data_IF_135127886647
#
_entry.id   IF_135127886647
#
_cell.length_a   1.000
_cell.length_b   1.000
_cell.length_c   1.000
_cell.angle_alpha   90.00
_cell.angle_beta   90.00
_cell.angle_gamma   90.00
#
_symmetry.space_group_name_H-M   'P 1'
#
loop_
_entity.id
_entity.type
_entity.pdbx_description
1 polymer ?
#
# COMPACT_ATOMS: atom_id res chain seq x y z
N UNK A 1 -40.63 -2.45 4.85
CA UNK A 1 -39.96 -2.76 3.75
C UNK A 1 -39.57 -0.81 3.44
N UNK A 2 -38.26 -0.71 3.69
CA UNK A 2 -37.97 0.68 3.41
C UNK A 2 -36.29 0.68 2.99
N UNK A 3 -36.16 1.04 1.80
CA UNK A 3 -34.91 1.05 1.15
C UNK A 3 -33.89 1.74 2.09
N UNK A 4 -33.16 1.06 2.16
CA UNK A 4 -31.95 1.89 2.48
C UNK A 4 -30.45 1.64 1.95
N UNK A 5 -30.60 1.35 0.32
CA UNK A 5 -28.90 1.69 -0.09
C UNK A 5 -28.84 2.55 0.36
N UNK A 6 -27.80 2.53 1.06
CA UNK A 6 -26.92 4.16 1.13
C UNK A 6 -26.06 4.49 0.71
N UNK A 7 -26.80 5.28 -0.26
CA UNK A 7 -26.19 6.02 -1.49
C UNK A 7 -24.91 5.67 -2.04
N UNK A 8 -24.39 4.85 -3.03
CA UNK A 8 -23.48 4.54 -3.64
C UNK A 8 -23.21 5.96 -3.48
N UNK A 9 -21.74 6.52 -2.98
CA UNK A 9 -20.93 7.56 -3.08
C UNK A 9 -20.15 7.08 -4.27
N UNK A 10 -20.39 7.40 -5.47
CA UNK A 10 -18.89 7.21 -6.40
C UNK A 10 -18.28 8.34 -6.04
N UNK A 11 -17.05 7.76 -5.19
CA UNK A 11 -15.91 8.86 -5.48
C UNK A 11 -15.07 8.24 -6.23
N UNK A 12 -14.82 9.96 -7.09
CA UNK A 12 -13.78 8.89 -8.77
C UNK A 12 -12.29 9.43 -8.42
N UNK A 13 -11.12 8.55 -8.64
CA UNK A 13 -9.83 8.52 -8.54
C UNK A 13 -9.50 9.76 -8.01
N UNK A 14 -9.72 10.33 -8.86
CA UNK A 14 -9.55 12.18 -8.55
C UNK A 14 -9.66 13.09 -7.55
N UNK A 15 -10.79 12.52 -6.52
CA UNK A 15 -11.12 12.64 -5.69
C UNK A 15 -10.41 12.25 -4.56
N UNK A 16 -9.74 11.32 -4.70
CA UNK A 16 -8.99 10.26 -3.51
C UNK A 16 -7.98 11.14 -2.91
N UNK A 17 -7.23 10.98 -1.84
CA UNK A 17 -5.64 11.84 -1.11
C UNK A 17 -5.06 10.74 -1.82
N UNK A 18 -4.43 11.89 -2.67
CA UNK A 18 -2.97 10.71 -3.48
C UNK A 18 -2.09 10.46 -2.11
N UNK A 19 -1.39 9.45 -2.71
CA UNK A 19 -0.01 9.02 -1.58
C UNK A 19 1.13 9.46 -1.90
N UNK A 20 1.98 10.05 -1.48
CA UNK A 20 3.54 10.42 -1.64
C UNK A 20 4.12 9.39 -2.53
N UNK A 21 5.03 10.06 -3.53
CA UNK A 21 5.32 9.05 -4.80
C UNK A 21 7.00 9.33 -4.01
N UNK A 22 7.26 7.78 -3.37
CA UNK A 22 8.34 7.56 -2.99
C UNK A 22 9.87 7.48 -3.72
N UNK A 23 10.71 8.39 -3.67
CA UNK A 23 11.94 8.63 -4.31
C UNK A 23 12.66 7.41 -4.57
N UNK A 24 13.23 7.26 -5.70
CA UNK A 24 14.26 5.80 -5.80
C UNK A 24 15.02 5.49 -4.51
N UNK A 25 15.49 6.85 -4.25
CA UNK A 25 16.58 6.27 -3.16
C UNK A 25 15.95 5.97 -2.00
N UNK A 26 14.24 6.31 -1.77
CA UNK A 26 13.89 5.86 -0.27
C UNK A 26 13.39 4.13 -0.76
N UNK A 27 13.01 4.16 -1.88
CA UNK A 27 12.54 2.90 -2.49
C UNK A 27 13.82 1.82 -2.23
N UNK A 28 15.02 2.18 -2.80
CA UNK A 28 16.59 1.56 -2.38
C UNK A 28 17.07 1.39 -0.88
N UNK A 29 16.44 2.15 -0.29
CA UNK A 29 16.70 2.44 1.52
C UNK A 29 15.67 1.41 1.99
N UNK A 30 14.09 1.30 1.41
CA UNK A 30 13.30 0.18 1.98
C UNK A 30 13.73 -1.01 1.75
N UNK A 31 14.28 -1.33 -0.01
CA UNK A 31 14.51 -2.68 0.15
C UNK A 31 15.75 -3.38 0.79
N UNK A 32 16.87 -2.48 0.86
CA UNK A 32 17.83 -2.90 1.75
C UNK A 32 18.02 -3.13 3.26
N UNK A 33 17.24 -2.32 4.00
CA UNK A 33 16.76 -2.05 5.58
C UNK A 33 15.96 -3.49 5.55
N UNK A 34 15.15 -4.09 4.96
CA UNK A 34 14.58 -5.03 4.93
C UNK A 34 14.89 -6.34 4.02
N UNK A 35 15.82 -6.36 3.46
CA UNK A 35 16.39 -7.40 2.77
C UNK A 35 15.42 -7.81 1.76
N UNK A 36 14.72 -6.86 0.93
CA UNK A 36 13.76 -7.51 0.29
C UNK A 36 14.05 -8.39 -1.24
N UNK A 37 15.20 -7.88 -1.25
CA UNK A 37 15.97 -8.95 -2.89
C UNK A 37 15.52 -10.12 -2.25
N UNK A 38 15.12 -10.90 -3.47
CA UNK A 38 14.70 -12.41 -4.12
C UNK A 38 13.60 -12.93 -3.11
N UNK A 39 12.92 -11.77 -2.49
CA UNK A 39 11.59 -12.12 -1.80
C UNK A 39 10.07 -12.39 -2.74
N UNK A 40 10.60 -12.12 -4.28
CA UNK A 40 9.57 -12.40 -4.89
C UNK A 40 8.77 -11.59 -5.29
N UNK A 41 8.90 -10.04 -4.56
CA UNK A 41 7.84 -8.88 -5.05
C UNK A 41 8.51 -8.13 -6.25
N UNK A 42 8.13 -6.52 -6.90
CA UNK A 42 8.73 -6.59 -8.00
C UNK A 42 9.00 -5.20 -7.44
N UNK A 43 10.20 -4.53 -8.00
CA UNK A 43 10.10 -2.71 -8.06
C UNK A 43 9.21 -1.91 -7.38
N UNK A 44 8.36 -2.18 -8.38
CA UNK A 44 7.06 -1.68 -7.97
C UNK A 44 6.09 -1.19 -7.08
N UNK A 45 6.14 -3.31 -6.07
CA UNK A 45 5.73 -3.54 -5.46
C UNK A 45 6.38 -2.77 -4.19
N UNK A 46 7.48 -2.87 -3.89
CA UNK A 46 8.66 -2.17 -2.90
C UNK A 46 8.43 -0.55 -3.22
N UNK A 47 8.31 -0.15 -3.81
CA UNK A 47 6.96 1.50 -4.32
C UNK A 47 6.42 1.71 -3.64
N UNK A 48 5.14 0.92 -3.89
CA UNK A 48 4.75 1.01 -3.04
C UNK A 48 4.04 0.76 -1.59
N UNK A 49 5.11 -0.22 -1.14
CA UNK A 49 5.33 -0.23 0.44
C UNK A 49 5.86 1.23 0.95
N UNK A 50 7.05 1.78 0.26
CA UNK A 50 7.80 2.87 0.73
C UNK A 50 6.97 3.74 0.32
N UNK A 51 6.31 4.00 -0.88
CA UNK A 51 4.80 4.98 -0.33
C UNK A 51 3.97 5.18 0.90
N UNK A 52 3.76 3.64 1.13
CA UNK A 52 2.60 3.95 2.78
C UNK A 52 3.41 4.17 3.71
N UNK A 53 4.47 3.49 3.83
CA UNK A 53 6.18 4.04 4.79
C UNK A 53 5.69 5.66 4.72
N UNK A 54 6.13 6.43 4.10
CA UNK A 54 5.94 8.05 3.74
C UNK A 54 4.35 8.51 4.34
N UNK A 55 3.21 7.52 3.97
CA UNK A 55 2.22 8.12 4.35
C UNK A 55 1.72 7.70 6.14
N UNK A 56 1.16 9.25 6.87
CA UNK A 56 0.91 8.85 7.76
C UNK A 56 -0.61 8.20 7.70
N UNK A 57 -0.28 7.02 8.54
CA UNK A 57 -1.80 6.18 9.35
C UNK A 57 -2.49 5.55 7.70
N UNK A 58 -1.54 5.53 7.17
CA UNK A 58 -2.10 4.15 5.78
C UNK A 58 -1.72 3.09 5.72
N UNK A 59 -2.37 2.28 5.22
CA UNK A 59 -2.08 0.99 4.89
C UNK A 59 -2.39 0.24 3.42
N UNK A 60 -1.40 -0.36 3.55
CA UNK A 60 -1.94 -1.53 2.18
C UNK A 60 -2.72 -2.43 2.12
N UNK A 61 -3.35 -2.04 1.29
CA UNK A 61 -4.51 -3.52 1.21
C UNK A 61 -4.25 -3.63 -0.28
N UNK A 62 -4.16 -5.33 -0.42
CA UNK A 62 -3.66 -6.08 -1.46
C UNK A 62 -4.14 -7.49 -1.68
N UNK A 63 -4.67 -7.85 -3.07
CA UNK A 63 -4.60 -9.47 -2.82
C UNK A 63 -3.87 -10.17 -3.58
N UNK A 64 -2.94 -9.57 -3.70
CA UNK A 64 -1.20 -10.14 -4.19
C UNK A 64 -0.78 -10.81 -2.68
N UNK A 65 -1.13 -12.05 -2.53
CA UNK A 65 -0.77 -12.47 -1.03
C UNK A 65 0.71 -12.25 -0.79
N UNK A 66 1.48 -11.93 -1.21
CA UNK A 66 2.83 -12.23 -1.32
C UNK A 66 3.56 -10.73 -0.57
N UNK A 67 2.81 -9.80 -1.73
CA UNK A 67 3.27 -8.09 -1.05
C UNK A 67 2.07 -7.82 0.59
N UNK A 68 1.01 -8.63 0.75
CA UNK A 68 0.23 -8.90 1.31
C UNK A 68 0.93 -9.05 2.70
N UNK A 69 1.50 -10.04 2.46
CA UNK A 69 2.46 -10.76 4.03
C UNK A 69 3.42 -10.08 3.92
N UNK A 70 4.43 -9.54 2.78
CA UNK A 70 5.44 -8.74 3.33
C UNK A 70 4.81 -7.41 4.16
N UNK A 71 3.75 -6.48 3.28
CA UNK A 71 3.31 -5.33 3.96
C UNK A 71 3.28 -5.40 5.52
N UNK A 72 2.22 -6.77 5.90
CA UNK A 72 2.25 -7.15 7.06
C UNK A 72 3.27 -6.94 8.10
N UNK A 73 4.22 -7.51 7.75
CA UNK A 73 5.59 -7.61 8.14
C UNK A 73 6.59 -6.79 8.79
N UNK A 74 5.80 -6.09 7.49
CA UNK A 74 6.73 -4.67 7.61
C UNK A 74 5.71 -3.40 7.89
N UNK A 75 4.26 -3.62 8.92
CA UNK A 75 3.66 -2.93 9.52
C UNK A 75 2.62 -2.20 9.01
N UNK A 76 2.47 -2.16 7.66
CA UNK A 76 2.13 -1.20 6.98
C UNK A 76 0.84 -1.85 6.15
N UNK A 77 0.35 -3.15 6.22
CA UNK A 77 -0.19 -4.01 5.66
C UNK A 77 -1.55 -3.81 6.46
N UNK A 78 -2.87 -3.88 5.71
CA UNK A 78 -4.33 -3.88 6.02
C UNK A 78 -4.21 -5.36 6.68
N UNK A 79 -4.76 -5.18 7.68
CA UNK A 79 -5.31 -7.07 8.27
C UNK A 79 -6.83 -7.01 8.49
N UNK A 80 -7.46 -7.75 7.52
CA UNK A 80 -8.78 -8.35 7.89
C UNK A 80 -9.45 -8.46 8.72
#
# INVERSE_FOLDING_TARGET
MSDTRAAQRSILPGDLPQAPVAAASEVFHLIKQHGLMGTGIGYLDAHLLSSVKLSPNTALWTRAKRLANIALALDVGHAD
#
